data_IF_759571556876
#
_entry.id   IF_759571556876
#
_cell.length_a   1.000
_cell.length_b   1.000
_cell.length_c   1.000
_cell.angle_alpha   90.00
_cell.angle_beta   90.00
_cell.angle_gamma   90.00
#
_symmetry.space_group_name_H-M   'P 1'
#
loop_
_entity.id
_entity.type
_entity.pdbx_description
1 polymer ?
#
# COMPACT_ATOMS: atom_id res chain seq x y z
N UNK A 1 -3.03 -10.73 -12.85
CA UNK A 1 -3.01 -9.62 -13.21
C UNK A 1 -2.00 -8.39 -12.67
N UNK A 2 -2.40 -8.09 -11.04
CA UNK A 2 -1.17 -7.00 -10.77
C UNK A 2 -1.35 -5.87 -10.90
N UNK A 3 -1.82 -4.96 -10.04
CA UNK A 3 -2.22 -3.40 -9.65
C UNK A 3 -1.15 -2.58 -9.10
N UNK A 4 -0.60 -1.24 -9.54
CA UNK A 4 -0.31 0.06 -9.10
C UNK A 4 -0.68 0.79 -8.33
N UNK A 5 -0.63 1.79 -7.60
CA UNK A 5 -1.25 2.77 -6.96
C UNK A 5 0.14 3.77 -6.85
N UNK A 6 -0.06 5.29 -6.95
CA UNK A 6 1.32 6.12 -6.57
C UNK A 6 0.81 7.49 -5.94
N UNK A 7 1.03 7.83 -4.94
CA UNK A 7 0.75 9.21 -4.66
C UNK A 7 2.14 9.94 -4.56
N UNK A 8 1.43 11.55 -5.35
CA UNK A 8 2.44 12.63 -4.18
C UNK A 8 1.80 13.66 -4.35
N UNK A 9 1.46 14.43 -3.14
CA UNK A 9 0.96 14.72 -2.63
C UNK A 9 1.14 15.78 -1.24
N UNK A 10 0.32 16.81 -0.41
CA UNK A 10 0.22 17.17 0.92
C UNK A 10 0.04 16.43 1.69
N UNK A 11 -1.25 15.31 1.14
CA UNK A 11 -1.46 14.29 2.38
C UNK A 11 -0.95 13.27 3.14
N UNK A 12 -0.95 12.33 3.89
CA UNK A 12 -0.62 11.57 4.51
C UNK A 12 -0.52 10.31 3.15
N UNK A 13 0.27 9.48 2.68
CA UNK A 13 0.26 9.09 1.34
C UNK A 13 -0.54 6.98 1.77
N UNK A 14 -0.50 6.66 2.63
CA UNK A 14 -0.43 5.80 3.10
C UNK A 14 -1.99 5.24 3.25
N UNK A 15 -2.87 6.06 3.79
CA UNK A 15 -3.89 5.82 3.41
C UNK A 15 -4.91 5.76 1.90
N UNK A 16 -4.37 6.48 1.40
CA UNK A 16 -5.09 7.48 0.03
C UNK A 16 -4.42 5.88 -1.05
N UNK A 17 -2.91 5.71 -0.86
CA UNK A 17 -2.37 4.12 -1.95
C UNK A 17 -3.01 3.14 -1.01
N UNK A 18 -3.04 3.04 -0.04
CA UNK A 18 -4.73 1.49 0.43
C UNK A 18 -5.41 1.94 -0.15
N UNK A 19 -6.27 2.81 -0.30
CA UNK A 19 -7.46 2.75 -0.60
C UNK A 19 -7.81 3.04 -2.53
N UNK A 20 -6.70 3.20 -3.06
CA UNK A 20 -6.57 2.83 -4.43
C UNK A 20 -6.19 1.39 -5.17
N UNK A 21 -5.25 0.87 -3.92
CA UNK A 21 -5.05 -0.41 -4.15
C UNK A 21 -6.79 -1.78 -3.43
N UNK A 22 -7.53 -1.26 -2.69
CA UNK A 22 -8.74 -1.85 -2.58
C UNK A 22 -9.55 -1.81 -3.76
N UNK A 23 -9.70 -1.11 -4.68
CA UNK A 23 -10.25 -0.40 -6.30
C UNK A 23 -9.33 -1.51 -7.16
N UNK A 24 -8.04 -1.62 -7.12
CA UNK A 24 -7.45 -3.04 -7.86
C UNK A 24 -7.30 -4.02 -7.44
N UNK A 25 -8.17 -4.49 -6.48
CA UNK A 25 -7.97 -6.27 -5.83
C UNK A 25 -8.02 -6.79 -7.04
N UNK A 26 -9.08 -6.58 -7.08
CA UNK A 26 -9.69 -7.50 -8.28
C UNK A 26 -8.70 -7.63 -9.46
N UNK A 27 -7.75 -7.21 -9.62
CA UNK A 27 -6.57 -7.74 -10.20
C UNK A 27 -5.62 -8.31 -9.90
N UNK A 28 -5.27 -8.59 -8.32
CA UNK A 28 -4.48 -9.78 -7.81
C UNK A 28 -4.64 -9.15 -6.43
N UNK A 29 -4.72 -10.46 -5.40
CA UNK A 29 -5.16 -10.78 -4.30
C UNK A 29 -4.31 -11.91 -3.33
N UNK A 30 -3.53 -12.36 -3.79
CA UNK A 30 -2.14 -12.68 -3.43
C UNK A 30 -1.48 -12.65 -2.31
N UNK A 31 -1.24 -11.11 -2.73
CA UNK A 31 -0.57 -10.01 -2.10
C UNK A 31 -0.41 -8.62 -2.14
N UNK A 32 -0.20 -7.62 -0.96
CA UNK A 32 -0.18 -6.23 -1.10
C UNK A 32 0.89 -5.63 -0.35
N UNK A 33 1.47 -4.58 -0.94
CA UNK A 33 2.26 -4.13 -0.23
C UNK A 33 2.18 -2.34 -0.46
N UNK A 34 2.79 -1.69 0.43
CA UNK A 34 3.04 0.11 -0.10
C UNK A 34 4.91 0.23 0.63
N UNK A 35 5.32 1.26 -0.21
CA UNK A 35 6.12 1.90 0.28
C UNK A 35 6.26 3.56 0.47
N UNK A 36 6.52 4.19 1.74
CA UNK A 36 6.37 5.60 1.90
C UNK A 36 7.78 6.16 2.25
N UNK A 37 8.18 7.19 1.29
CA UNK A 37 9.08 8.04 1.17
C UNK A 37 8.86 8.91 2.83
N UNK A 38 9.65 8.97 3.60
CA UNK A 38 9.62 9.78 4.76
C UNK A 38 11.37 10.23 5.11
N UNK A 39 11.43 11.38 4.53
CA UNK A 39 12.75 12.30 4.83
C UNK A 39 13.61 11.73 3.93
N UNK A 40 14.90 10.95 4.15
CA UNK A 40 15.57 10.22 3.20
C UNK A 40 15.09 8.82 3.01
N UNK A 41 14.37 7.88 4.05
CA UNK A 41 14.43 6.78 4.53
C UNK A 41 13.04 6.53 3.64
N UNK A 42 13.12 5.06 3.14
CA UNK A 42 11.97 4.04 2.46
C UNK A 42 11.27 3.25 3.17
N UNK A 43 9.81 3.56 3.96
CA UNK A 43 9.37 2.78 4.92
C UNK A 43 8.36 1.73 4.09
N UNK A 44 8.61 0.01 4.03
CA UNK A 44 7.98 -0.41 3.36
C UNK A 44 7.04 -1.64 4.25
N UNK A 45 5.81 -1.93 3.94
CA UNK A 45 4.93 -3.05 4.37
C UNK A 45 4.47 -3.73 3.71
N UNK A 46 4.49 -4.79 3.35
CA UNK A 46 3.62 -6.03 3.07
C UNK A 46 3.12 -7.36 3.30
N UNK A 47 2.12 -7.86 2.62
CA UNK A 47 1.45 -9.18 3.37
C UNK A 47 0.88 -9.85 2.44
N UNK A 48 0.87 -11.35 2.31
CA UNK A 48 0.37 -11.99 1.60
C UNK A 48 -1.15 -11.91 1.97
N UNK A 49 -2.19 -12.43 1.24
CA UNK A 49 -3.84 -12.19 0.93
C UNK A 49 -4.13 -10.79 0.58
N UNK A 50 -5.65 -11.08 0.93
CA UNK A 50 -6.53 -9.84 0.24
C UNK A 50 -5.88 -8.38 1.39
N UNK A 51 -6.09 -7.34 0.50
CA UNK A 51 -5.86 -5.99 1.49
C UNK A 51 -6.38 -5.77 2.78
N UNK A 52 -7.87 -6.25 2.82
CA UNK A 52 -8.43 -5.65 4.24
C UNK A 52 -7.58 -7.18 5.08
N UNK A 53 -7.57 -7.80 5.01
CA UNK A 53 -7.31 -9.68 5.66
C UNK A 53 -5.79 -9.10 6.01
N UNK A 54 -5.03 -8.70 4.71
CA UNK A 54 -3.62 -8.33 5.46
C UNK A 54 -2.70 -7.08 5.28
N UNK A 55 -2.67 -6.46 4.15
CA UNK A 55 -2.47 -4.66 4.51
C UNK A 55 -2.51 -4.22 5.11
N UNK A 56 -3.94 -3.75 5.70
CA UNK A 56 -4.95 -3.17 6.36
C UNK A 56 -4.67 -3.11 7.86
N UNK A 57 -4.65 -4.12 8.33
CA UNK A 57 -4.30 -4.39 9.64
C UNK A 57 -2.74 -4.65 10.02
N UNK A 58 -1.78 -4.57 8.90
CA UNK A 58 -0.66 -4.77 8.88
C UNK A 58 -0.32 -2.77 9.32
N UNK A 59 -0.90 -2.13 8.09
CA UNK A 59 -0.49 -0.65 8.31
C UNK A 59 -1.50 -0.21 9.57
N UNK A 60 -2.50 -0.72 10.15
CA UNK A 60 -3.38 -0.35 11.67
C UNK A 60 -2.39 -0.82 12.76
N UNK A 61 -1.75 -1.98 12.97
CA UNK A 61 -0.35 -1.88 13.84
C UNK A 61 0.51 -1.85 14.07
N UNK A 62 1.07 -1.26 12.30
CA UNK A 62 2.42 -0.58 11.93
C UNK A 62 2.13 0.75 11.41
N UNK A 63 1.64 1.55 11.24
CA UNK A 63 1.80 2.29 10.88
C UNK A 63 3.09 3.76 10.08
N UNK A 64 3.02 3.52 8.84
CA UNK A 64 4.09 4.47 8.01
C UNK A 64 2.97 6.02 7.84
N UNK A 65 4.36 6.91 8.07
CA UNK A 65 3.81 8.00 7.65
C UNK A 65 4.65 8.81 6.32
N UNK A 66 4.19 9.61 6.00
CA UNK A 66 5.00 10.35 4.82
C UNK A 66 4.43 10.81 3.44
N UNK A 67 4.63 11.28 2.86
CA UNK A 67 3.90 12.39 1.89
C UNK A 67 3.74 11.54 -0.09
N UNK A 68 5.34 11.12 0.13
CA UNK A 68 5.21 10.63 -1.30
C UNK A 68 5.17 8.92 -1.11
N UNK A 69 4.50 8.04 -1.60
CA UNK A 69 4.50 7.08 -1.67
C UNK A 69 3.79 6.11 -2.92
N UNK A 70 3.98 4.51 -3.03
CA UNK A 70 3.87 3.91 -4.19
C UNK A 70 3.15 2.27 -3.55
N UNK A 71 2.33 1.66 -4.01
CA UNK A 71 1.56 0.64 -3.45
C UNK A 71 1.28 -0.43 -4.80
N UNK A 72 1.23 -1.70 -4.67
CA UNK A 72 1.38 -2.94 -5.48
C UNK A 72 0.47 -3.99 -4.91
N UNK A 73 -0.79 -4.75 -5.76
CA UNK A 73 -1.42 -5.67 -5.69
C UNK A 73 -0.69 -6.73 -6.46
N UNK A 74 -0.18 -8.27 -6.02
CA UNK A 74 0.28 -9.11 -6.97
C UNK A 74 -0.79 -9.99 -7.20
N UNK A 75 -1.09 -10.98 -8.38
CA UNK A 75 -1.60 -12.12 -8.39
C UNK A 75 -0.15 -13.18 -8.54
N UNK A 76 -0.48 -14.32 -8.71
CA UNK A 76 0.67 -15.06 -8.60
C UNK A 76 -0.44 -17.01 -8.98
#
# INVERSE_FOLDING_TARGET
>A
MCGIVGYVGRRQSAPIILEGLRRLEYRGYDSAGLSVLRGDELLTRKKKGKIDEGLAKLLHAEPVTGHVGIGHTRWA
#
